data_IF_961836826681
#
_entry.id   IF_961836826681
#
_cell.length_a   1.000
_cell.length_b   1.000
_cell.length_c   1.000
_cell.angle_alpha   90.00
_cell.angle_beta   90.00
_cell.angle_gamma   90.00
#
_symmetry.space_group_name_H-M   'P 1'
#
loop_
_entity.id
_entity.type
_entity.pdbx_description
1 polymer ?
#
# COMPACT_ATOMS: atom_id res chain seq x y z
N UNK A 1 -22.06 -18.12 -11.84
CA UNK A 1 -21.69 -19.67 -11.71
C UNK A 1 -21.26 -20.10 -10.72
N UNK A 2 -21.74 -21.32 -9.96
CA UNK A 2 -21.62 -21.73 -8.75
C UNK A 2 -19.99 -22.33 -8.55
N UNK A 3 -19.70 -22.29 -7.48
CA UNK A 3 -18.42 -22.73 -7.35
C UNK A 3 -18.34 -24.20 -6.97
N UNK A 4 -16.99 -24.75 -7.82
CA UNK A 4 -16.92 -26.51 -7.93
C UNK A 4 -16.74 -26.89 -6.17
N UNK A 5 -18.05 -27.85 -6.04
CA UNK A 5 -17.36 -28.22 -4.46
C UNK A 5 -16.45 -28.95 -4.24
N UNK A 6 -15.76 -29.53 -5.29
CA UNK A 6 -14.37 -30.36 -5.20
C UNK A 6 -13.25 -29.30 -4.99
N UNK A 7 -13.23 -28.31 -5.35
CA UNK A 7 -12.12 -26.74 -5.40
C UNK A 7 -12.33 -26.77 -3.96
N UNK A 8 -13.24 -26.14 -3.56
CA UNK A 8 -13.52 -26.07 -1.83
C UNK A 8 -12.80 -27.00 -1.21
N UNK A 9 -13.35 -28.20 -0.98
CA UNK A 9 -12.82 -29.21 -0.34
C UNK A 9 -11.15 -29.59 -0.57
N UNK A 10 -10.80 -29.53 -1.58
CA UNK A 10 -9.15 -29.32 -1.92
C UNK A 10 -8.47 -28.35 -1.18
N UNK A 11 -9.21 -26.94 -1.29
CA UNK A 11 -8.55 -26.03 -0.39
C UNK A 11 -8.56 -26.41 1.11
N UNK A 12 -9.49 -26.41 1.60
CA UNK A 12 -9.69 -26.67 2.96
C UNK A 12 -8.75 -27.97 3.74
N UNK A 13 -8.52 -29.31 2.58
CA UNK A 13 -7.41 -29.38 2.90
C UNK A 13 -6.35 -29.59 2.97
N UNK A 14 -6.20 -29.02 2.07
CA UNK A 14 -4.73 -28.09 1.70
C UNK A 14 -4.37 -27.09 3.45
N UNK A 15 -5.40 -26.35 3.46
CA UNK A 15 -5.07 -25.34 4.74
C UNK A 15 -5.25 -26.50 5.89
N UNK A 16 -6.13 -27.14 6.29
CA UNK A 16 -6.00 -28.47 7.74
C UNK A 16 -4.13 -28.67 7.41
N UNK A 17 -3.98 -29.30 6.31
CA UNK A 17 -2.24 -29.74 6.15
C UNK A 17 -1.20 -28.96 6.46
N UNK A 18 -1.98 -27.41 6.79
CA UNK A 18 -0.80 -26.60 6.53
C UNK A 18 -0.31 -25.59 5.25
N UNK A 19 -0.55 -26.54 4.29
CA UNK A 19 -0.01 -26.18 2.90
C UNK A 19 0.27 -24.94 2.38
N UNK A 20 -1.78 -24.31 2.88
CA UNK A 20 -1.73 -22.79 2.62
C UNK A 20 -1.11 -21.76 3.68
N UNK A 21 -0.49 -21.30 3.27
CA UNK A 21 0.37 -20.05 4.10
C UNK A 21 -0.67 -18.86 3.94
N UNK A 22 -1.10 -18.68 4.93
CA UNK A 22 -2.08 -16.82 5.23
C UNK A 22 -1.83 -16.10 4.64
N UNK A 23 -0.21 -15.79 4.11
CA UNK A 23 0.36 -14.85 3.81
C UNK A 23 1.75 -14.49 4.44
N UNK A 24 2.60 -13.77 4.44
CA UNK A 24 4.36 -13.74 4.32
C UNK A 24 4.04 -12.64 5.33
N UNK A 25 4.48 -12.63 6.66
CA UNK A 25 4.49 -11.88 8.01
C UNK A 25 5.88 -11.44 7.70
N UNK A 26 6.00 -10.55 9.35
CA UNK A 26 7.72 -9.76 9.24
C UNK A 26 8.06 -10.39 10.52
N UNK A 27 7.97 -11.32 11.23
CA UNK A 27 8.19 -12.50 12.45
C UNK A 27 7.61 -11.32 13.86
N UNK A 28 6.27 -10.49 13.87
CA UNK A 28 5.83 -9.44 14.80
C UNK A 28 4.97 -9.45 15.35
N UNK A 29 4.09 -8.75 16.72
CA UNK A 29 3.18 -9.21 16.88
C UNK A 29 2.18 -8.70 15.74
N UNK A 30 2.80 -8.10 14.92
CA UNK A 30 1.61 -7.33 14.00
C UNK A 30 1.22 -8.45 12.91
N UNK A 31 2.24 -9.32 13.08
CA UNK A 31 1.60 -10.63 11.71
C UNK A 31 0.13 -11.34 12.78
N UNK A 32 -0.59 -11.06 13.48
CA UNK A 32 -1.81 -11.32 13.72
C UNK A 32 -2.44 -10.46 12.96
N UNK A 33 -2.31 -9.46 12.26
CA UNK A 33 -3.39 -8.17 12.55
C UNK A 33 -2.71 -7.98 10.39
N UNK A 34 -1.59 -7.80 10.22
CA UNK A 34 -1.51 -7.29 9.25
C UNK A 34 -0.13 -8.03 8.52
N UNK A 35 -0.35 -9.08 7.78
CA UNK A 35 0.12 -9.59 6.59
C UNK A 35 0.32 -9.69 5.23
N UNK A 36 1.13 -9.61 4.27
CA UNK A 36 1.41 -9.67 2.75
C UNK A 36 0.12 -10.68 2.15
N UNK A 37 -0.60 -10.30 1.66
CA UNK A 37 -1.27 -11.52 0.73
C UNK A 37 -1.10 -11.08 -1.09
N UNK A 38 -0.61 -12.13 -1.56
CA UNK A 38 -0.71 -11.77 -3.04
C UNK A 38 -2.02 -11.47 -3.47
N UNK A 39 -2.73 -10.49 -4.45
CA UNK A 39 -3.46 -9.91 -4.96
C UNK A 39 -4.95 -9.34 -3.95
N UNK A 40 -4.14 -8.96 -2.76
CA UNK A 40 -4.35 -7.90 -1.55
C UNK A 40 -4.81 -6.90 -2.05
N UNK A 41 -6.43 -5.54 -1.36
CA UNK A 41 -6.31 -4.62 -1.59
C UNK A 41 -6.42 -4.48 0.03
N UNK A 42 -5.76 -2.94 0.38
CA UNK A 42 -5.41 -3.04 1.41
C UNK A 42 -5.49 -1.18 1.91
N UNK A 43 -6.50 -0.86 2.72
CA UNK A 43 -6.58 0.81 2.79
C UNK A 43 -5.70 1.01 4.27
N UNK A 44 -5.44 1.75 4.56
CA UNK A 44 -4.51 2.40 5.63
C UNK A 44 -5.23 3.95 5.93
N UNK A 45 -5.91 4.12 7.17
CA UNK A 45 -6.66 5.19 7.25
C UNK A 45 -5.99 5.59 8.70
N UNK A 46 -5.69 7.59 8.30
CA UNK A 46 -5.49 7.91 9.50
C UNK A 46 -5.32 9.45 9.53
N UNK A 47 -5.08 9.78 10.58
CA UNK A 47 -5.25 11.22 10.73
C UNK A 47 -3.71 11.89 9.97
N UNK A 48 -3.88 13.24 9.09
CA UNK A 48 -2.60 13.85 8.82
C UNK A 48 -1.34 13.76 9.72
N UNK A 49 -0.21 13.28 9.32
CA UNK A 49 1.11 13.70 10.31
C UNK A 49 1.35 12.42 11.69
N UNK A 50 0.04 11.33 11.08
CA UNK A 50 0.44 10.41 12.12
C UNK A 50 1.13 9.10 11.73
N UNK A 51 2.31 9.62 10.65
CA UNK A 51 3.11 8.99 10.41
C UNK A 51 2.61 7.54 9.56
N UNK A 52 1.25 7.15 8.56
CA UNK A 52 1.22 6.26 7.89
C UNK A 52 2.21 5.80 6.91
N UNK A 53 2.51 6.91 6.39
CA UNK A 53 3.90 6.58 5.13
C UNK A 53 4.82 6.20 5.44
N UNK A 54 5.70 6.64 6.55
CA UNK A 54 7.04 5.66 7.34
C UNK A 54 6.41 4.45 7.49
N UNK A 55 5.16 4.22 8.46
CA UNK A 55 4.66 2.92 8.71
C UNK A 55 4.66 1.89 7.40
N UNK A 56 4.05 2.57 6.82
CA UNK A 56 3.98 1.67 5.43
C UNK A 56 5.65 1.49 4.57
N UNK A 57 6.21 2.50 4.21
CA UNK A 57 7.23 2.21 4.13
C UNK A 57 8.09 1.80 4.31
N UNK A 58 8.50 1.49 5.96
CA UNK A 58 8.85 0.54 6.85
C UNK A 58 8.75 -0.84 6.75
N UNK A 59 7.02 -1.16 6.67
CA UNK A 59 6.42 -2.13 6.64
C UNK A 59 6.73 -2.89 4.97
N UNK A 60 6.89 -1.95 4.24
CA UNK A 60 7.12 -2.63 2.65
C UNK A 60 8.57 -2.87 3.00
N UNK A 61 9.87 -2.16 3.18
CA UNK A 61 10.84 -2.31 3.41
C UNK A 61 11.15 -3.37 4.37
N UNK A 62 10.80 -4.06 5.14
CA UNK A 62 11.09 -5.65 6.05
C UNK A 62 10.24 -6.37 5.43
N UNK A 63 9.53 -6.40 4.10
CA UNK A 63 9.10 -7.52 3.95
C UNK A 63 9.74 -7.44 2.60
N UNK A 64 10.47 -6.74 1.84
CA UNK A 64 11.31 -6.82 0.82
C UNK A 64 13.06 -7.44 1.27
N UNK A 65 13.23 -6.90 2.29
CA UNK A 65 14.75 -7.75 3.06
C UNK A 65 14.19 -9.06 3.56
N UNK A 66 12.85 -9.11 3.84
CA UNK A 66 12.75 -10.88 4.45
C UNK A 66 12.61 -11.55 3.15
N UNK A 67 11.21 -11.17 2.19
CA UNK A 67 10.64 -12.03 1.16
C UNK A 67 11.65 -11.58 0.05
N UNK A 68 12.11 -10.82 -0.29
CA UNK A 68 12.43 -9.95 -1.40
C UNK A 68 11.50 -9.61 -2.38
N UNK A 69 10.25 -8.87 -1.72
CA UNK A 69 9.36 -8.62 -2.68
C UNK A 69 9.80 -7.17 -3.04
N UNK A 70 8.90 -6.95 -4.32
CA UNK A 70 9.05 -5.85 -4.85
C UNK A 70 7.92 -4.31 -4.94
N UNK A 71 8.60 -3.47 -4.88
CA UNK A 71 7.06 -2.32 -4.80
C UNK A 71 7.18 -1.26 -5.46
N UNK A 72 5.97 -0.85 -6.07
CA UNK A 72 5.90 0.66 -6.93
C UNK A 72 4.81 1.57 -6.27
N UNK A 73 5.53 2.25 -5.49
CA UNK A 73 5.37 3.46 -5.04
C UNK A 73 4.46 5.14 -6.08
N UNK A 74 3.73 5.06 -5.32
CA UNK A 74 2.81 6.78 -5.85
C UNK A 74 2.85 7.07 -4.98
N UNK A 75 3.54 8.69 -4.53
CA UNK A 75 3.13 9.24 -3.86
C UNK A 75 2.66 11.15 -4.23
N UNK A 76 1.71 11.66 -3.95
CA UNK A 76 1.27 13.10 -4.49
C UNK A 76 1.78 13.94 -4.05
N UNK A 77 2.51 13.65 -2.10
CA UNK A 77 3.09 14.30 -1.02
C UNK A 77 4.60 14.10 -0.91
N UNK A 78 5.01 13.69 -1.20
CA UNK A 78 6.51 13.17 -1.16
C UNK A 78 7.13 12.80 -2.42
N UNK A 79 8.14 13.79 -2.28
CA UNK A 79 9.44 12.95 -3.81
C UNK A 79 9.49 11.93 -3.69
N UNK A 80 10.41 11.28 -4.42
CA UNK A 80 11.39 10.21 -4.88
C UNK A 80 12.42 10.39 -3.57
N UNK A 81 13.18 11.74 -3.94
CA UNK A 81 14.53 11.71 -2.78
C UNK A 81 13.92 11.57 -1.35
N UNK A 82 12.97 12.23 -0.66
CA UNK A 82 12.39 12.15 0.62
C UNK A 82 12.39 10.81 1.13
N UNK A 83 11.37 9.93 0.59
CA UNK A 83 11.11 8.77 0.78
C UNK A 83 12.09 7.47 0.59
N UNK A 84 13.55 7.81 -0.37
CA UNK A 84 14.66 7.00 -0.28
C UNK A 84 15.42 7.19 0.52
N UNK A 85 15.31 8.68 1.14
CA UNK A 85 16.07 9.24 2.35
C UNK A 85 16.05 8.39 3.48
N UNK A 86 14.02 8.24 3.75
CA UNK A 86 13.85 7.55 4.56
C UNK A 86 13.94 6.00 4.60
N UNK A 87 13.88 5.30 3.83
CA UNK A 87 14.12 3.93 3.50
C UNK A 87 15.80 3.38 3.69
N UNK A 88 16.52 4.16 3.74
CA UNK A 88 18.02 4.49 3.41
C UNK A 88 18.46 4.30 4.98
N UNK A 89 17.82 5.21 5.81
CA UNK A 89 17.64 5.80 7.39
C UNK A 89 17.24 4.53 7.79
N UNK A 90 16.07 3.78 7.92
CA UNK A 90 15.55 2.75 8.17
C UNK A 90 16.17 1.48 7.95
N UNK A 91 16.99 1.27 6.48
CA UNK A 91 17.80 0.19 6.23
C UNK A 91 19.17 -0.09 7.15
N UNK A 92 19.66 1.23 7.14
CA UNK A 92 20.71 1.60 7.49
C UNK A 92 20.86 1.34 9.09
N UNK A 93 19.77 1.83 10.06
CA UNK A 93 19.80 2.34 10.86
C UNK A 93 20.84 3.55 11.77
N UNK A 94 20.50 4.39 10.47
CA UNK A 94 21.38 5.59 10.85
C UNK A 94 20.65 7.03 10.62
N UNK A 95 21.41 8.04 11.19
CA UNK A 95 21.08 9.06 10.35
C UNK A 95 21.83 9.33 8.85
N UNK A 96 21.21 10.22 8.01
CA UNK A 96 21.28 10.42 6.74
C UNK A 96 22.72 11.00 6.41
N UNK A 97 23.12 11.73 7.49
CA UNK A 97 24.19 13.02 8.02
C UNK A 97 25.25 12.01 8.09
N UNK A 98 25.14 10.79 9.03
CA UNK A 98 26.13 10.09 9.46
C UNK A 98 26.72 8.89 8.41
N UNK A 99 26.41 9.04 7.27
CA UNK A 99 26.82 8.26 6.22
C UNK A 99 27.44 8.65 5.03
N UNK A 100 28.56 8.38 4.65
CA UNK A 100 29.72 8.72 3.90
C UNK A 100 28.74 8.47 2.46
N UNK A 101 29.31 9.59 1.45
CA UNK A 101 28.12 9.48 0.20
C UNK A 101 28.65 8.26 -0.74
N UNK A 102 29.59 6.96 -0.32
CA UNK A 102 29.79 5.68 -1.16
C UNK A 102 28.57 5.08 -0.03
N UNK A 103 28.51 5.33 0.77
CA UNK A 103 27.54 4.47 1.62
C UNK A 103 25.58 4.34 1.00
N UNK A 104 25.87 5.80 0.80
CA UNK A 104 24.43 6.30 0.76
C UNK A 104 24.06 5.57 -0.79
N UNK A 105 25.07 6.10 -1.53
CA UNK A 105 24.97 5.21 -2.83
C UNK A 105 24.89 3.73 -2.65
N UNK A 106 25.58 2.66 -2.20
CA UNK A 106 25.06 1.66 -2.22
C UNK A 106 23.82 1.12 -1.68
N UNK A 107 23.60 2.03 -0.84
CA UNK A 107 22.42 1.86 0.15
C UNK A 107 21.01 2.05 -0.92
N UNK A 108 21.37 3.03 -1.57
CA UNK A 108 20.27 3.60 -2.99
C UNK A 108 19.95 2.66 -3.94
N UNK A 109 21.45 1.85 -4.01
CA UNK A 109 21.34 0.69 -5.19
C UNK A 109 20.47 -0.39 -4.78
N UNK A 110 20.79 -0.92 -3.55
CA UNK A 110 20.11 -1.71 -2.63
C UNK A 110 18.52 -1.56 -2.60
N UNK A 111 18.09 -0.51 -2.22
CA UNK A 111 16.85 0.04 -2.14
C UNK A 111 16.62 -0.16 -3.59
N UNK A 112 16.92 0.18 -4.70
CA UNK A 112 16.08 0.79 -5.92
C UNK A 112 16.06 -1.04 -6.62
N UNK A 113 16.62 -2.11 -6.44
CA UNK A 113 16.12 -3.19 -6.09
C UNK A 113 14.83 -3.96 -5.66
N UNK A 114 14.48 -3.22 -4.86
CA UNK A 114 13.04 -3.46 -4.36
C UNK A 114 11.85 -1.99 -4.79
N UNK A 115 12.40 -1.30 -4.64
CA UNK A 115 11.65 -0.13 -4.81
C UNK A 115 11.24 0.79 -6.01
N UNK A 116 10.35 0.93 -6.73
CA UNK A 116 10.01 1.62 -8.02
C UNK A 116 9.40 3.15 -7.72
N UNK A 117 9.81 3.67 -8.02
CA UNK A 117 9.06 5.23 -7.89
C UNK A 117 8.19 5.94 -9.26
N UNK A 118 6.95 6.55 -9.18
CA UNK A 118 6.17 6.99 -10.25
C UNK A 118 6.33 8.52 -9.72
N UNK A 119 6.87 9.25 -11.02
CA UNK A 119 7.17 10.54 -10.90
C UNK A 119 5.96 11.46 -10.19
N UNK A 120 6.24 12.29 -9.14
CA UNK A 120 4.53 12.87 -8.95
C UNK A 120 4.69 14.29 -9.42
N UNK A 121 5.27 14.95 -10.79
CA UNK A 121 5.20 16.06 -11.57
C UNK A 121 3.86 16.25 -11.96
N UNK A 122 2.72 15.00 -12.46
CA UNK A 122 1.75 15.36 -13.12
C UNK A 122 0.77 14.48 -12.21
N UNK A 123 -0.39 15.32 -12.48
CA UNK A 123 -1.88 14.20 -11.42
C UNK A 123 -2.62 13.23 -12.19
N UNK A 124 -2.14 12.02 -12.10
CA UNK A 124 -2.63 10.76 -12.28
C UNK A 124 -3.84 10.63 -12.06
N UNK A 125 -4.90 10.28 -12.36
CA UNK A 125 -6.40 9.05 -12.04
C UNK A 125 -5.66 7.67 -11.29
N UNK A 126 -6.90 7.01 -10.96
CA UNK A 126 -6.38 5.55 -10.65
C UNK A 126 -6.16 4.96 -11.68
N UNK A 127 -6.74 5.10 -12.86
CA UNK A 127 -6.39 3.93 -13.89
C UNK A 127 -5.42 3.99 -14.48
N UNK A 128 -4.86 5.36 -14.50
CA UNK A 128 -3.48 5.95 -14.90
C UNK A 128 -2.36 4.63 -14.19
N UNK A 129 -2.33 4.82 -12.76
CA UNK A 129 -1.23 4.56 -11.93
C UNK A 129 -1.68 3.16 -11.64
N UNK A 130 -2.98 2.35 -12.02
CA UNK A 130 -3.02 0.88 -11.96
C UNK A 130 -2.95 0.79 -13.52
N UNK A 131 -2.69 1.01 -14.62
CA UNK A 131 -1.85 0.92 -15.98
C UNK A 131 -0.53 0.76 -15.71
N UNK A 132 0.26 1.76 -14.95
CA UNK A 132 1.57 1.89 -14.71
C UNK A 132 1.82 0.69 -13.99
N UNK A 133 1.02 0.16 -12.76
CA UNK A 133 1.71 -1.09 -12.26
C UNK A 133 1.43 -1.92 -12.84
N UNK A 134 0.87 -2.23 -13.98
CA UNK A 134 0.19 -3.19 -14.41
C UNK A 134 1.71 -3.82 -15.43
N UNK A 135 1.92 -2.65 -16.05
CA UNK A 135 3.44 -2.30 -16.28
C UNK A 135 4.78 -3.26 -15.83
N UNK A 136 4.61 -2.53 -14.11
CA UNK A 136 5.89 -3.35 -13.46
C UNK A 136 6.06 -4.21 -13.42
N UNK A 137 7.62 -5.03 -12.91
CA UNK A 137 7.77 -6.31 -12.62
C UNK A 137 7.26 -6.58 -10.54
N UNK A 138 6.27 -5.50 -10.32
CA UNK A 138 6.43 -5.52 -8.92
C UNK A 138 5.55 -6.12 -8.40
N UNK A 139 5.26 -6.35 -6.61
CA UNK A 139 4.50 -7.65 -5.99
C UNK A 139 3.35 -6.80 -5.42
N UNK A 140 3.75 -5.45 -5.00
CA UNK A 140 3.04 -4.62 -4.61
C UNK A 140 2.60 -3.14 -5.19
N UNK A 141 1.68 -2.47 -4.80
CA UNK A 141 1.95 -1.39 -5.46
C UNK A 141 1.66 0.01 -4.42
N UNK A 142 1.71 1.46 -4.05
CA UNK A 142 1.44 2.15 -3.28
C UNK A 142 0.54 3.24 -3.69
N UNK A 143 -0.74 3.70 -3.26
CA UNK A 143 -1.02 4.95 -3.52
C UNK A 143 -1.17 5.68 -2.31
N UNK A 144 -0.35 6.81 -2.21
CA UNK A 144 -0.33 7.80 -0.65
C UNK A 144 0.26 9.30 -1.26
N UNK A 145 -1.18 9.86 -0.81
CA UNK A 145 -2.88 9.77 -0.39
C UNK A 145 -3.66 9.18 -1.26
N UNK A 146 -4.83 9.04 -0.88
CA UNK A 146 -5.79 8.70 -2.63
C UNK A 146 -6.40 9.92 -2.58
N UNK A 147 -6.33 11.04 -1.42
CA UNK A 147 -6.96 12.24 -1.82
C UNK A 147 -5.96 12.94 -2.88
N UNK A 148 -4.78 12.40 -3.26
CA UNK A 148 -3.92 13.20 -4.17
C UNK A 148 -4.08 12.82 -5.96
N UNK A 149 -5.04 11.92 -5.56
CA UNK A 149 -5.71 11.23 -7.35
C UNK A 149 -6.43 12.08 -7.84
N UNK A 150 -6.17 12.58 -9.43
CA UNK A 150 -6.94 12.98 -10.04
C UNK A 150 -8.93 12.69 -10.14
N UNK A 151 -9.41 12.89 -9.83
CA UNK A 151 -11.00 12.24 -9.56
C UNK A 151 -11.64 13.39 -10.69
N UNK A 152 -12.60 12.22 -11.38
CA UNK A 152 -13.64 13.06 -11.90
C UNK A 152 -14.61 13.78 -11.22
N UNK A 153 -14.83 14.77 -11.03
CA UNK A 153 -15.73 15.65 -10.23
C UNK A 153 -16.93 15.51 -10.76
N UNK A 154 -17.58 14.81 -12.04
CA UNK A 154 -18.83 14.42 -12.55
C UNK A 154 -20.20 13.97 -12.00
N UNK A 155 -19.09 12.78 -11.36
CA UNK A 155 -19.60 11.63 -10.58
C UNK A 155 -19.89 11.87 -8.98
N UNK A 156 -20.87 11.69 -8.78
CA UNK A 156 -20.95 11.74 -6.99
C UNK A 156 -19.96 11.23 -6.25
N UNK A 157 -19.47 11.52 -4.94
CA UNK A 157 -18.10 11.30 -4.55
C UNK A 157 -18.62 9.86 -4.13
N UNK A 158 -19.80 9.34 -3.72
CA UNK A 158 -19.55 7.92 -2.97
C UNK A 158 -19.66 6.74 -4.04
N UNK A 159 -20.27 7.37 -5.16
CA UNK A 159 -20.35 6.41 -6.63
C UNK A 159 -18.72 6.10 -6.95
N UNK A 160 -18.24 7.60 -6.78
CA UNK A 160 -16.80 7.47 -7.50
C UNK A 160 -16.05 6.59 -6.78
N UNK A 161 -16.03 6.78 -5.27
CA UNK A 161 -15.47 5.59 -4.46
C UNK A 161 -15.42 4.44 -4.67
N UNK A 162 -16.60 3.80 -4.79
CA UNK A 162 -17.20 2.56 -5.03
C UNK A 162 -16.43 1.94 -6.38
N UNK A 163 -16.41 2.94 -7.38
CA UNK A 163 -16.22 2.25 -8.62
C UNK A 163 -14.47 2.09 -8.72
N UNK A 164 -13.33 3.13 -8.16
CA UNK A 164 -12.76 2.87 -7.49
C UNK A 164 -11.79 1.41 -6.97
N UNK A 165 -12.68 1.52 -5.78
CA UNK A 165 -12.21 0.54 -5.06
C UNK A 165 -12.68 -0.77 -5.54
N UNK A 166 -13.70 -0.84 -6.45
CA UNK A 166 -13.78 -1.91 -7.51
C UNK A 166 -13.00 -2.46 -8.32
N UNK A 167 -12.79 -1.27 -9.19
CA UNK A 167 -11.24 -1.30 -10.60
C UNK A 167 -10.15 -1.91 -9.62
N UNK A 168 -9.94 -1.30 -8.48
CA UNK A 168 -8.76 -1.74 -7.69
C UNK A 168 -8.64 -3.37 -7.59
N UNK A 169 -9.81 -3.95 -6.47
CA UNK A 169 -10.41 -5.13 -6.35
C UNK A 169 -10.02 -6.23 -7.79
N UNK A 170 -10.45 -5.46 -8.65
CA UNK A 170 -10.22 -6.34 -10.12
C UNK A 170 -9.18 -6.29 -10.43
N UNK A 171 -8.44 -5.41 -10.64
CA UNK A 171 -7.21 -5.33 -10.93
C UNK A 171 -6.14 -6.47 -9.70
N UNK A 172 -6.33 -5.88 -8.55
CA UNK A 172 -5.56 -7.19 -7.25
C UNK A 172 -6.29 -8.82 -8.41
N UNK A 173 -7.03 -9.00 -8.24
CA UNK A 173 -7.65 -10.28 -9.00
C UNK A 173 -7.02 -10.98 -10.24
N UNK A 174 -7.21 -9.96 -11.07
CA UNK A 174 -6.71 -10.18 -12.70
C UNK A 174 -5.42 -10.77 -12.55
N UNK A 175 -4.51 -9.55 -11.83
CA UNK A 175 -2.68 -9.71 -11.86
C UNK A 175 -2.30 -10.21 -10.40
N UNK A 176 -2.71 -10.46 -9.49
CA UNK A 176 -2.15 -11.14 -8.80
C UNK A 176 -1.34 -9.97 -7.96
N UNK A 177 -1.13 -8.69 -8.47
CA UNK A 177 -0.74 -7.76 -7.28
C UNK A 177 -1.40 -7.60 -6.48
N UNK A 178 -0.74 -6.86 -5.04
CA UNK A 178 -1.28 -6.06 -4.26
C UNK A 178 -1.22 -4.26 -4.11
N UNK A 179 -2.59 -3.95 -4.14
CA UNK A 179 -2.75 -2.39 -3.55
C UNK A 179 -2.78 -1.95 -2.37
N UNK A 180 -1.83 -0.68 -1.76
CA UNK A 180 -1.91 -0.75 -0.51
C UNK A 180 -2.16 1.23 -0.87
N UNK A 181 -3.29 2.11 -0.29
CA UNK A 181 -3.69 3.00 -0.39
C UNK A 181 -3.99 3.84 1.18
N UNK A 182 -3.24 4.84 1.24
CA UNK A 182 -3.35 5.85 2.51
C UNK A 182 -4.34 6.86 2.23
N UNK A 183 -5.32 7.05 3.12
CA UNK A 183 -6.47 7.77 2.99
C UNK A 183 -6.35 8.39 4.34
N UNK A 184 -7.27 9.71 4.47
CA UNK A 184 -7.64 10.53 5.55
C UNK A 184 -9.09 10.47 6.20
N UNK A 185 -9.34 10.41 7.17
CA UNK A 185 -11.12 10.23 7.63
C UNK A 185 -11.42 11.58 7.37
N UNK A 186 -12.55 11.73 7.32
CA UNK A 186 -13.28 13.17 7.10
C UNK A 186 -12.57 14.15 8.09
N UNK A 187 -12.71 15.49 7.88
CA UNK A 187 -12.98 16.38 8.61
C UNK A 187 -13.13 16.30 9.81
N UNK A 188 -14.83 16.23 9.72
CA UNK A 188 -15.54 15.92 10.68
C UNK A 188 -15.39 14.73 11.40
N UNK A 189 -14.50 14.07 11.43
CA UNK A 189 -14.31 13.13 12.23
C UNK A 189 -12.60 13.67 13.18
N UNK A 190 -12.33 14.10 12.96
CA UNK A 190 -10.91 14.95 13.26
C UNK A 190 -11.45 15.66 14.35
N UNK A 191 -12.55 16.39 14.18
CA UNK A 191 -13.15 17.81 15.62
C UNK A 191 -14.09 16.74 16.16
N UNK A 192 -13.85 16.06 16.37
CA UNK A 192 -14.75 15.30 17.50
C UNK A 192 -13.93 15.20 18.60
N UNK A 193 -14.06 14.87 19.80
CA UNK A 193 -13.23 14.93 21.13
C UNK A 193 -12.74 13.97 21.67
N UNK A 194 -13.19 12.50 20.76
CA UNK A 194 -13.29 11.59 21.45
C UNK A 194 -13.64 10.55 19.93
N UNK A 195 -12.40 9.65 19.50
CA UNK A 195 -12.19 9.17 18.71
C UNK A 195 -13.95 8.71 17.88
N UNK A 196 -14.22 8.70 17.42
CA UNK A 196 -15.57 8.07 16.79
C UNK A 196 -16.02 6.74 17.03
N UNK A 197 -16.84 5.65 17.25
CA UNK A 197 -17.17 4.41 16.90
C UNK A 197 -16.40 4.60 15.80
N UNK A 198 -15.62 4.36 14.96
CA UNK A 198 -15.47 4.71 13.69
C UNK A 198 -16.05 3.25 12.55
N UNK A 199 -17.42 3.22 12.11
CA UNK A 199 -17.61 2.34 11.26
C UNK A 199 -16.74 2.61 10.03
N UNK A 200 -16.59 1.35 9.22
CA UNK A 200 -15.72 1.29 7.76
C UNK A 200 -15.90 2.40 6.87
N UNK A 201 -17.18 2.91 7.25
CA UNK A 201 -17.76 4.08 6.16
C UNK A 201 -17.30 5.38 6.38
N UNK A 202 -16.78 5.55 7.52
CA UNK A 202 -16.72 7.06 8.02
C UNK A 202 -14.86 7.21 8.01
N UNK A 203 -14.06 6.28 7.60
CA UNK A 203 -12.94 6.02 7.16
C UNK A 203 -12.83 6.11 5.49
N UNK A 204 -14.09 5.48 4.65
CA UNK A 204 -13.42 5.43 3.47
C UNK A 204 -13.57 7.18 2.63
N UNK A 205 -14.52 7.75 3.07
CA UNK A 205 -14.92 8.95 2.92
C UNK A 205 -14.04 10.11 3.09
N UNK A 206 -13.81 10.24 1.88
CA UNK A 206 -12.12 11.58 1.51
C UNK A 206 -13.10 12.83 1.98
N UNK A 207 -12.23 13.38 2.87
CA UNK A 207 -12.50 14.79 3.36
C UNK A 207 -12.90 15.65 2.55
N UNK A 208 -13.92 16.70 2.63
CA UNK A 208 -14.61 17.30 1.95
C UNK A 208 -13.16 18.51 1.45
#
# INVERSE_FOLDING_TARGET
>A
MIGQKDEALKYLFAFKDGKIKQGLGIDCQLDTNLVYKKGSFTICVGMDNVGKTNFMMWYFLTLSVKHNLKWCIWSGENSEGQLKRDLIQMYSQKNLQDLTKTQIKDYNDKISVWFQFIDNKKLYSHSDLLEIFKATKCNGCFIDPYTGLNHNRSVNQYERNYLICNDIRNFCNNTGKSVYINTHPMTEAARRVYPPNHTLASYIQPCR
#
